data_IF_871821525060
#
_entry.id   IF_871821525060
#
_cell.length_a   1.000
_cell.length_b   1.000
_cell.length_c   1.000
_cell.angle_alpha   90.00
_cell.angle_beta   90.00
_cell.angle_gamma   90.00
#
_symmetry.space_group_name_H-M   'P 1'
#
loop_
_entity.id
_entity.type
_entity.pdbx_description
1 polymer ?
#
# COMPACT_ATOMS: atom_id res chain seq x y z
N UNK A 1 21.52 11.32 12.46
CA UNK A 1 22.40 10.21 11.19
C UNK A 1 20.95 9.67 10.57
N UNK A 2 20.35 9.96 9.11
CA UNK A 2 19.43 9.96 8.15
C UNK A 2 19.63 8.39 8.58
N UNK A 3 18.85 7.32 8.42
CA UNK A 3 18.42 5.98 8.07
C UNK A 3 17.90 6.30 6.57
N UNK A 4 18.95 5.42 5.79
CA UNK A 4 19.13 5.39 4.60
C UNK A 4 17.81 4.67 4.21
N UNK A 5 16.66 4.79 3.57
CA UNK A 5 15.51 4.34 2.72
C UNK A 5 15.84 2.64 2.70
N UNK A 6 16.82 2.22 2.05
CA UNK A 6 17.47 1.08 2.15
C UNK A 6 17.69 0.27 3.07
N UNK A 7 17.12 0.60 4.35
CA UNK A 7 17.11 -0.66 5.64
C UNK A 7 15.50 -0.57 5.55
N UNK A 8 14.72 -0.12 5.04
CA UNK A 8 13.40 -0.38 5.74
C UNK A 8 12.85 -1.34 4.50
N UNK A 9 13.19 -2.17 3.50
CA UNK A 9 12.99 -2.94 2.59
C UNK A 9 12.85 -4.42 3.85
N UNK A 10 13.53 -4.44 4.93
CA UNK A 10 13.23 -5.97 5.53
C UNK A 10 11.93 -5.71 6.51
N UNK A 11 10.87 -5.15 6.40
CA UNK A 11 9.95 -5.06 7.50
C UNK A 11 8.70 -5.25 6.82
N UNK A 12 8.90 -5.18 5.49
CA UNK A 12 6.81 -5.37 5.12
C UNK A 12 6.39 -6.69 6.05
N UNK A 13 5.29 -6.04 6.69
CA UNK A 13 4.56 -7.45 7.57
C UNK A 13 3.64 -7.42 6.15
N UNK A 14 2.77 -8.44 6.03
CA UNK A 14 2.01 -8.58 5.31
C UNK A 14 0.87 -10.39 5.87
N UNK A 15 -0.43 -9.45 6.01
CA UNK A 15 -1.53 -10.51 6.83
C UNK A 15 -2.76 -10.79 5.85
N UNK A 16 -2.56 -12.36 5.38
CA UNK A 16 -4.17 -12.33 4.64
C UNK A 16 -5.39 -12.95 5.70
N UNK A 17 -6.07 -12.61 5.72
CA UNK A 17 -7.29 -13.03 6.74
C UNK A 17 -8.16 -13.37 5.26
N UNK A 18 -9.47 -14.95 5.28
CA UNK A 18 -10.11 -15.36 4.58
C UNK A 18 -11.21 -14.74 6.12
N UNK A 19 -12.38 -13.94 5.65
CA UNK A 19 -13.62 -13.93 6.79
C UNK A 19 -15.06 -14.99 6.42
N UNK A 20 -14.88 -15.50 6.86
CA UNK A 20 -16.24 -16.97 7.04
C UNK A 20 -17.30 -16.38 7.57
N UNK A 21 -18.02 -15.49 7.05
CA UNK A 21 -19.65 -15.59 7.85
C UNK A 21 -20.77 -15.75 6.20
N UNK A 22 -21.36 -16.39 6.81
CA UNK A 22 -22.26 -17.29 5.62
C UNK A 22 -22.81 -16.60 4.42
N UNK A 23 -23.07 -14.98 4.18
CA UNK A 23 -23.21 -15.25 2.59
C UNK A 23 -22.53 -13.91 1.39
N UNK A 24 -20.65 -13.99 1.87
CA UNK A 24 -19.92 -12.98 1.14
C UNK A 24 -18.70 -13.34 1.09
N UNK A 25 -18.02 -14.61 0.63
CA UNK A 25 -16.44 -14.68 0.73
C UNK A 25 -15.69 -14.24 0.20
N UNK A 26 -15.46 -12.84 0.85
CA UNK A 26 -14.13 -12.13 0.21
C UNK A 26 -12.98 -12.22 0.57
N UNK A 27 -11.69 -11.80 0.14
CA UNK A 27 -10.56 -12.17 0.29
C UNK A 27 -9.92 -10.76 1.11
N UNK A 28 -9.55 -10.88 1.93
CA UNK A 28 -8.53 -9.60 2.63
C UNK A 28 -7.16 -9.81 2.73
N UNK A 29 -6.67 -8.74 2.51
CA UNK A 29 -5.05 -8.50 2.46
C UNK A 29 -4.83 -7.36 3.17
N UNK A 30 -3.85 -7.40 3.71
CA UNK A 30 -3.26 -5.98 4.94
C UNK A 30 -1.71 -5.99 4.64
N UNK A 31 -1.50 -4.88 4.15
CA UNK A 31 0.05 -4.49 3.92
C UNK A 31 0.68 -3.12 5.06
N UNK A 32 1.43 -3.69 5.97
CA UNK A 32 2.20 -2.14 6.87
C UNK A 32 3.45 -2.18 6.25
N UNK A 33 3.44 -0.74 5.81
CA UNK A 33 4.59 -0.10 5.51
C UNK A 33 5.32 0.67 6.19
N UNK A 34 6.84 0.24 6.23
CA UNK A 34 7.33 1.30 7.76
C UNK A 34 7.91 2.26 6.61
N UNK A 35 7.59 3.79 6.82
CA UNK A 35 7.48 4.70 6.66
C UNK A 35 8.51 5.41 7.73
N UNK A 36 10.27 6.01 7.16
CA UNK A 36 11.00 6.60 8.25
C UNK A 36 10.13 7.85 9.44
N UNK A 37 9.58 8.59 8.36
CA UNK A 37 8.56 10.16 8.59
C UNK A 37 7.03 9.74 8.25
N UNK A 38 6.11 10.34 9.01
CA UNK A 38 4.66 10.66 8.80
C UNK A 38 4.22 11.05 7.61
N UNK A 39 5.00 12.38 7.42
CA UNK A 39 5.14 13.27 5.92
C UNK A 39 5.98 12.40 4.72
N UNK A 40 6.74 11.62 5.20
CA UNK A 40 6.91 10.09 3.71
C UNK A 40 6.04 9.70 3.40
N UNK A 41 5.19 8.98 4.47
CA UNK A 41 3.63 7.96 4.75
C UNK A 41 3.10 8.98 3.65
N UNK A 42 2.47 10.14 4.07
CA UNK A 42 1.51 10.79 3.41
C UNK A 42 1.90 11.29 2.15
N UNK A 43 3.18 11.72 1.68
CA UNK A 43 3.91 12.23 0.26
C UNK A 43 3.13 10.80 -0.60
N UNK A 44 4.00 9.54 0.14
CA UNK A 44 3.93 8.60 -0.77
C UNK A 44 2.14 7.66 -1.23
N UNK A 45 1.53 8.11 -0.07
CA UNK A 45 0.36 7.80 -0.48
C UNK A 45 -0.61 8.59 -1.11
N UNK A 46 0.03 9.74 -1.37
CA UNK A 46 -0.46 10.89 -1.95
C UNK A 46 -0.42 10.69 -3.60
N UNK A 47 1.12 10.31 -3.74
CA UNK A 47 1.66 9.90 -4.70
C UNK A 47 1.11 8.40 -5.26
N UNK A 48 0.78 7.70 -4.29
CA UNK A 48 -0.41 6.21 -4.34
C UNK A 48 -1.73 6.30 -4.72
N UNK A 49 -2.27 7.69 -4.56
CA UNK A 49 -4.07 8.03 -4.10
C UNK A 49 -4.23 7.72 -5.71
N UNK A 50 -5.14 7.04 -5.70
CA UNK A 50 -5.86 6.65 -7.06
C UNK A 50 -6.15 7.35 -8.00
N UNK A 51 -5.75 7.95 -9.13
CA UNK A 51 -6.28 8.30 -10.28
C UNK A 51 -7.44 7.29 -10.22
N UNK A 52 -9.01 7.27 -9.66
CA UNK A 52 -10.22 6.18 -9.84
C UNK A 52 -9.90 4.94 -10.69
N UNK A 53 -9.17 3.62 -10.85
CA UNK A 53 -9.26 3.17 -11.82
C UNK A 53 -10.93 2.30 -11.44
N UNK A 54 -11.18 2.64 -13.22
CA UNK A 54 -12.48 3.08 -13.42
C UNK A 54 -12.79 1.30 -13.77
N UNK A 55 -12.91 0.22 -13.23
CA UNK A 55 -13.86 -0.68 -13.43
C UNK A 55 -14.37 -1.62 -12.39
N UNK A 56 -15.88 -1.28 -12.52
CA UNK A 56 -17.07 -2.83 -12.62
C UNK A 56 -16.20 -3.78 -12.32
N UNK A 57 -15.07 -4.16 -11.19
CA UNK A 57 -15.10 -5.74 -10.81
C UNK A 57 -14.56 -5.85 -9.87
N UNK A 58 -15.35 -5.96 -8.56
CA UNK A 58 -15.42 -6.81 -7.18
C UNK A 58 -14.25 -6.44 -6.22
N UNK A 59 -13.66 -5.66 -6.50
CA UNK A 59 -12.41 -5.24 -5.35
C UNK A 59 -12.61 -3.80 -5.09
N UNK A 60 -12.30 -3.92 -3.75
CA UNK A 60 -12.24 -2.20 -2.81
C UNK A 60 -11.03 -2.35 -2.05
N UNK A 61 -10.32 -1.24 -2.53
CA UNK A 61 -9.04 -0.63 -1.80
C UNK A 61 -9.26 0.68 -1.10
N UNK A 62 -9.00 -0.22 0.29
CA UNK A 62 -8.92 1.14 1.58
C UNK A 62 -7.35 1.36 1.98
N UNK A 63 -7.23 2.76 1.84
CA UNK A 63 -6.09 3.29 2.40
C UNK A 63 -6.28 3.82 3.30
N UNK A 64 -5.90 3.71 4.42
CA UNK A 64 -6.18 4.50 5.82
C UNK A 64 -4.45 4.98 6.05
N UNK A 65 -4.17 6.34 5.64
CA UNK A 65 -3.39 7.05 6.17
C UNK A 65 -3.19 7.08 8.20
N UNK A 66 -4.26 6.59 8.57
CA UNK A 66 -3.79 6.86 10.59
C UNK A 66 -2.24 5.51 10.61
N UNK A 67 -2.64 4.65 10.42
CA UNK A 67 -1.91 3.93 10.74
C UNK A 67 -0.59 3.27 9.58
N UNK A 68 -0.41 3.44 8.27
CA UNK A 68 0.56 3.02 7.61
C UNK A 68 0.45 1.77 7.10
N UNK A 69 -1.09 1.12 6.96
CA UNK A 69 -1.42 0.21 6.65
C UNK A 69 -2.71 0.09 5.75
N UNK A 70 -2.68 -0.21 4.98
CA UNK A 70 -3.20 -0.34 3.82
C UNK A 70 -4.05 -2.07 3.85
N UNK A 71 -5.45 -1.89 2.94
CA UNK A 71 -6.53 -2.89 2.90
C UNK A 71 -6.56 -2.72 1.80
N UNK A 72 -6.84 -4.42 1.16
CA UNK A 72 -7.36 -4.99 -0.03
C UNK A 72 -8.60 -6.00 -0.20
N UNK A 73 -9.90 -5.70 -0.40
CA UNK A 73 -10.65 -6.89 -0.15
C UNK A 73 -11.25 -7.03 -1.98
N UNK A 74 -11.34 -8.40 -2.17
CA UNK A 74 -11.54 -8.50 -3.28
C UNK A 74 -12.70 -10.11 -3.16
N UNK A 75 -13.16 -10.11 -4.31
CA UNK A 75 -14.00 -11.79 -4.39
C UNK A 75 -13.27 -12.77 -5.06
N UNK A 76 -12.37 -12.23 -5.51
CA UNK A 76 -11.34 -13.54 -6.44
C UNK A 76 -9.75 -12.93 -5.73
N UNK A 77 -8.92 -14.86 -5.70
CA UNK A 77 -7.46 -14.43 -5.54
C UNK A 77 -6.70 -13.66 -6.33
N UNK A 78 -7.05 -13.91 -7.74
CA UNK A 78 -6.65 -13.86 -9.19
C UNK A 78 -6.90 -11.82 -9.17
N UNK A 79 -7.94 -11.73 -8.53
CA UNK A 79 -7.80 -9.93 -8.61
C UNK A 79 -7.44 -9.55 -7.86
N UNK A 80 -7.51 -9.87 -6.39
CA UNK A 80 -6.60 -9.29 -5.24
C UNK A 80 -5.13 -9.73 -5.78
N UNK A 81 -4.01 -10.29 -6.30
CA UNK A 81 -3.21 -10.77 -6.23
C UNK A 81 -2.85 -9.98 -7.58
N UNK A 82 -3.63 -9.02 -8.50
CA UNK A 82 -2.77 -8.68 -9.74
C UNK A 82 -2.93 -6.90 -9.39
N UNK A 83 -3.87 -6.44 -8.54
CA UNK A 83 -4.19 -5.41 -7.55
C UNK A 83 -2.90 -5.10 -7.12
N UNK A 84 -2.64 -6.23 -5.78
CA UNK A 84 -1.92 -6.08 -4.72
C UNK A 84 -0.63 -5.81 -5.40
N UNK A 85 -0.04 -6.88 -6.89
CA UNK A 85 1.17 -6.63 -7.61
C UNK A 85 1.48 -5.18 -8.06
N UNK A 86 0.45 -5.08 -8.92
CA UNK A 86 0.52 -3.38 -9.40
C UNK A 86 1.00 -2.24 -8.64
N UNK A 87 -0.23 -2.60 -7.24
CA UNK A 87 0.27 -1.20 -6.13
C UNK A 87 2.11 -1.26 -5.78
N UNK A 88 2.22 -2.64 -5.75
CA UNK A 88 3.42 -2.79 -4.87
C UNK A 88 4.68 -2.32 -6.05
N UNK A 89 4.39 -2.54 -7.31
CA UNK A 89 5.55 -1.79 -8.13
C UNK A 89 5.14 -0.32 -8.35
N UNK A 90 4.38 0.46 -8.31
CA UNK A 90 3.77 1.96 -8.23
C UNK A 90 4.53 2.41 -6.64
N UNK A 91 4.49 1.28 -5.70
CA UNK A 91 5.05 1.99 -4.19
C UNK A 91 6.51 1.51 -4.29
N UNK A 92 7.30 0.52 -4.95
CA UNK A 92 8.45 0.74 -5.04
C UNK A 92 9.26 2.07 -5.99
N UNK A 93 8.36 2.14 -7.50
CA UNK A 93 8.78 3.62 -7.58
C UNK A 93 8.85 4.71 -6.94
N UNK A 94 7.89 5.06 -6.40
CA UNK A 94 7.28 6.18 -5.19
C UNK A 94 8.81 6.10 -4.01
N UNK A 95 9.08 4.79 -3.46
CA UNK A 95 10.28 4.88 -2.57
C UNK A 95 11.64 5.09 -3.17
N UNK A 96 11.92 4.54 -4.55
CA UNK A 96 13.02 5.03 -5.20
C UNK A 96 12.86 6.35 -5.65
N UNK A 97 11.63 7.02 -5.80
CA UNK A 97 11.55 8.14 -5.92
C UNK A 97 12.24 9.39 -4.87
N UNK A 98 11.61 9.02 -3.42
CA UNK A 98 11.88 9.64 -2.78
C UNK A 98 13.27 9.38 -1.94
N UNK A 99 14.03 8.03 -2.45
CA UNK A 99 15.46 8.30 -2.49
C UNK A 99 16.58 8.73 -3.24
N UNK A 100 16.02 9.18 -4.09
CA UNK A 100 16.66 9.60 -5.27
C UNK A 100 16.84 11.10 -5.06
N UNK A 101 15.48 12.18 -4.15
CA UNK A 101 15.17 13.03 -4.61
C UNK A 101 14.81 14.05 -3.46
N UNK A 102 15.07 13.03 -2.69
CA UNK A 102 14.89 13.12 -0.56
C UNK A 102 16.01 14.09 0.08
N UNK A 103 15.85 15.00 0.95
CA UNK A 103 14.48 14.76 1.91
C UNK A 103 13.94 15.90 1.72
N UNK A 104 12.30 15.73 1.98
CA UNK A 104 11.24 16.94 1.86
C UNK A 104 11.49 18.13 2.47
N UNK A 105 11.24 19.18 1.43
CA UNK A 105 11.64 20.40 1.94
C UNK A 105 10.59 21.12 3.03
N UNK A 106 11.40 21.16 4.37
CA UNK A 106 10.08 21.81 5.11
C UNK A 106 9.33 23.04 4.33
N UNK A 107 8.22 23.01 4.72
CA UNK A 107 7.27 24.35 4.04
C UNK A 107 6.98 24.91 5.03
#
# INVERSE_FOLDING_TARGET
MPLSIRSLTKHVNMAACKTENGSERKLEFFLKVPFPSEREATIALQSLSPDPEPRKGGITKNLDLSGQTLRWTADEARILRVSVSSFLDHLSLVMETMDAFGPPVSQ
#
